data_IF_638413235817
#
_entry.id   IF_638413235817
#
_cell.length_a   1.000
_cell.length_b   1.000
_cell.length_c   1.000
_cell.angle_alpha   90.00
_cell.angle_beta   90.00
_cell.angle_gamma   90.00
#
_symmetry.space_group_name_H-M   'P 1'
#
loop_
_entity.id
_entity.type
_entity.pdbx_description
1 polymer ?
#
# COMPACT_ATOMS: atom_id res chain seq x y z
N UNK A 1 -1.51 -6.16 -5.41
CA UNK A 1 -1.53 -5.11 -3.91
C UNK A 1 -2.84 -4.54 -3.46
N UNK A 2 -2.46 -4.54 -2.28
CA UNK A 2 -3.95 -4.04 -1.32
C UNK A 2 -3.79 -2.85 -0.68
N UNK A 3 -4.68 -2.37 -0.87
CA UNK A 3 -5.01 -0.59 0.11
C UNK A 3 -5.53 -0.57 0.90
N UNK A 4 -4.72 0.17 2.41
CA UNK A 4 -5.69 0.17 3.38
C UNK A 4 -5.86 2.16 3.60
N UNK A 5 -7.35 2.33 3.33
CA UNK A 5 -6.98 3.92 3.37
C UNK A 5 -8.03 4.16 5.07
N UNK A 6 -8.11 5.43 5.56
CA UNK A 6 -9.06 5.72 6.32
C UNK A 6 -10.64 5.99 6.01
N UNK A 7 -11.58 5.78 6.58
CA UNK A 7 -12.96 5.68 6.05
C UNK A 7 -13.38 7.24 6.20
N UNK A 8 -12.62 8.40 7.33
CA UNK A 8 -12.92 9.16 7.28
C UNK A 8 -11.85 10.25 5.78
N UNK A 9 -11.06 9.74 5.32
CA UNK A 9 -10.50 10.06 4.04
C UNK A 9 -11.26 9.79 2.79
N UNK A 10 -11.66 9.09 2.78
CA UNK A 10 -12.54 7.64 1.88
C UNK A 10 -13.98 8.30 2.06
N UNK A 11 -14.31 9.63 2.54
CA UNK A 11 -15.43 9.63 2.96
C UNK A 11 -16.54 10.00 1.91
N UNK A 12 -17.78 9.38 1.59
CA UNK A 12 -18.83 8.57 0.40
C UNK A 12 -17.96 8.52 -0.64
N UNK A 13 -16.83 7.06 -0.63
CA UNK A 13 -16.66 6.52 -2.01
C UNK A 13 -16.96 7.23 -3.13
N UNK A 14 -16.25 8.22 -3.07
CA UNK A 14 -15.93 8.57 -4.06
C UNK A 14 -15.47 8.67 -5.21
N UNK A 15 -15.56 8.21 -6.77
CA UNK A 15 -14.91 7.52 -7.75
C UNK A 15 -13.54 8.46 -7.70
N UNK A 16 -12.55 7.29 -7.60
CA UNK A 16 -11.03 7.52 -7.87
C UNK A 16 -10.99 8.13 -8.87
N UNK A 17 -10.18 9.23 -9.11
CA UNK A 17 -9.99 9.93 -10.02
C UNK A 17 -8.47 9.83 -10.14
N UNK A 18 -7.48 9.96 -10.93
CA UNK A 18 -6.34 10.08 -11.43
C UNK A 18 -6.06 11.63 -10.98
N UNK A 19 -5.00 11.17 -10.14
CA UNK A 19 -4.08 12.45 -9.76
C UNK A 19 -4.25 12.66 -7.85
N UNK A 20 -5.77 12.19 -7.90
CA UNK A 20 -5.99 11.59 -6.32
C UNK A 20 -4.89 11.49 -5.22
N UNK A 21 -4.42 11.91 -3.83
CA UNK A 21 -3.46 11.52 -3.17
C UNK A 21 -4.43 11.58 -1.48
N UNK A 22 -3.82 10.04 -1.38
CA UNK A 22 -4.56 10.14 0.25
C UNK A 22 -3.07 9.41 1.00
N UNK A 23 -3.19 9.48 2.18
CA UNK A 23 -2.31 8.73 3.41
C UNK A 23 -2.68 7.27 3.12
N UNK A 24 -2.15 6.70 3.37
CA UNK A 24 -2.41 5.00 3.18
C UNK A 24 -1.35 4.22 3.27
N UNK A 25 -1.68 2.90 3.36
CA UNK A 25 -0.75 1.43 3.78
C UNK A 25 -0.94 0.98 2.45
N UNK A 26 0.12 0.72 2.03
CA UNK A 26 0.67 -0.79 0.33
C UNK A 26 0.72 -1.80 1.18
N UNK A 27 0.02 -2.98 0.93
CA UNK A 27 0.44 -4.25 1.05
C UNK A 27 1.17 -5.18 -0.74
N UNK A 28 2.28 -4.81 -0.30
CA UNK A 28 2.49 -5.64 -1.61
C UNK A 28 3.28 -6.77 -1.03
N UNK A 29 2.33 -8.02 -3.00
CA UNK A 29 3.41 -9.22 -2.27
C UNK A 29 4.50 -9.44 -3.14
N UNK A 30 5.82 -10.73 -2.43
CA UNK A 30 6.43 -10.96 -2.97
C UNK A 30 6.38 -11.15 -4.32
N UNK A 31 6.52 -10.87 -5.10
CA UNK A 31 6.35 -11.32 -6.54
C UNK A 31 8.07 -11.56 -6.87
N UNK A 32 9.20 -10.98 -6.44
CA UNK A 32 10.15 -10.72 -6.68
C UNK A 32 11.05 -12.48 -6.12
N UNK A 33 10.31 -13.21 -5.47
CA UNK A 33 11.10 -14.75 -5.02
C UNK A 33 11.55 -14.09 -3.36
N UNK A 34 11.25 -13.41 -3.18
CA UNK A 34 11.74 -12.75 -1.96
C UNK A 34 11.02 -13.34 -0.89
N UNK A 35 9.80 -14.28 -0.98
CA UNK A 35 9.04 -14.83 0.34
C UNK A 35 8.89 -13.85 1.61
N UNK A 36 8.47 -12.85 1.09
CA UNK A 36 8.24 -11.50 2.14
C UNK A 36 7.44 -11.03 1.19
N UNK A 37 6.25 -10.50 2.20
CA UNK A 37 5.39 -9.26 1.53
C UNK A 37 5.86 -8.16 2.18
N UNK A 38 5.86 -6.68 1.97
CA UNK A 38 6.52 -5.57 2.22
C UNK A 38 5.02 -4.53 2.33
N UNK A 39 5.22 -3.80 3.70
CA UNK A 39 4.07 -2.67 3.87
C UNK A 39 4.32 -1.55 4.03
N UNK A 40 3.90 -0.58 2.94
CA UNK A 40 4.67 0.71 2.83
C UNK A 40 3.78 1.78 3.64
N UNK A 41 3.38 2.60 4.26
CA UNK A 41 3.18 3.28 5.18
C UNK A 41 3.37 5.00 3.82
N UNK A 42 2.79 5.41 3.59
CA UNK A 42 2.63 6.36 3.37
C UNK A 42 1.63 7.79 2.70
N UNK A 43 2.20 8.90 1.92
CA UNK A 43 1.70 9.53 1.30
C UNK A 43 1.28 9.21 0.04
N UNK A 44 0.43 8.71 -0.85
CA UNK A 44 0.09 7.85 -2.50
C UNK A 44 -0.78 8.91 -3.46
N UNK A 45 -0.21 8.72 -4.90
CA UNK A 45 -0.97 9.60 -5.32
C UNK A 45 -1.07 8.40 -6.73
N UNK A 46 -2.59 8.14 -7.11
CA UNK A 46 -3.19 7.27 -8.17
C UNK A 46 -2.48 8.07 -9.22
N UNK A 47 -2.03 7.21 -10.09
CA UNK A 47 -1.06 7.73 -11.55
C UNK A 47 -2.00 6.73 -12.50
N UNK A 48 -3.34 5.81 -12.21
CA UNK A 48 -3.72 4.98 -13.34
C UNK A 48 -5.12 4.60 -12.15
N UNK A 49 -5.91 3.99 -13.20
CA UNK A 49 -7.14 4.14 -12.81
C UNK A 49 -6.83 2.55 -12.53
N UNK A 50 -6.26 1.45 -12.78
CA UNK A 50 -5.86 0.40 -12.46
C UNK A 50 -4.96 0.22 -11.48
N UNK A 51 -5.24 1.19 -10.30
CA UNK A 51 -4.41 1.23 -9.34
C UNK A 51 -3.14 1.24 -8.93
N UNK A 52 -2.40 1.44 -9.86
CA UNK A 52 -1.16 2.41 -9.88
C UNK A 52 -0.96 3.40 -9.46
N UNK A 53 0.57 3.31 -8.28
CA UNK A 53 0.44 5.12 -7.32
C UNK A 53 2.06 4.85 -7.47
N UNK A 54 2.12 6.27 -7.18
CA UNK A 54 3.38 7.25 -6.74
C UNK A 54 3.64 7.13 -5.40
N UNK A 55 4.46 7.19 -4.45
CA UNK A 55 4.60 7.78 -3.39
C UNK A 55 4.86 8.86 -3.73
N UNK A 56 4.30 10.02 -2.98
CA UNK A 56 4.71 11.21 -3.05
C UNK A 56 5.69 11.40 -1.57
N UNK A 57 5.10 10.60 -0.42
CA UNK A 57 6.13 11.17 0.52
C UNK A 57 5.87 9.36 1.35
N UNK A 58 7.12 8.61 1.73
CA UNK A 58 7.11 7.49 2.23
C UNK A 58 7.64 7.71 3.74
N UNK A 59 6.74 7.44 4.75
CA UNK A 59 7.05 7.32 6.29
C UNK A 59 7.95 6.02 6.71
N UNK A 60 7.47 5.02 6.46
CA UNK A 60 7.97 3.62 7.03
C UNK A 60 7.76 2.73 5.85
N UNK A 61 8.55 1.95 5.95
CA UNK A 61 8.23 0.38 5.49
C UNK A 61 8.70 -1.05 5.96
N UNK A 62 7.64 -1.83 6.20
CA UNK A 62 8.30 -2.77 6.89
C UNK A 62 8.02 -4.19 6.00
N UNK A 63 8.85 -5.28 6.01
CA UNK A 63 9.22 -6.24 5.18
C UNK A 63 9.21 -7.52 6.03
N UNK A 64 8.00 -8.26 6.13
CA UNK A 64 7.42 -9.52 6.33
C UNK A 64 7.77 -10.95 5.49
N UNK A 65 8.47 -11.83 6.14
CA UNK A 65 8.75 -12.87 5.70
C UNK A 65 7.65 -13.70 5.87
N UNK A 66 6.97 -14.24 4.78
CA UNK A 66 5.50 -15.09 4.93
C UNK A 66 6.25 -16.61 5.86
N UNK A 67 6.75 -16.61 6.49
CA UNK A 67 7.19 -17.80 7.45
C UNK A 67 7.46 -16.51 8.58
N UNK A 68 6.90 -16.93 9.96
CA UNK A 68 6.63 -15.64 11.17
C UNK A 68 8.46 -16.69 11.87
N UNK A 69 7.85 -16.59 12.94
CA UNK A 69 9.17 -17.10 14.12
C UNK A 69 9.00 -18.24 14.12
N UNK A 70 9.40 -19.33 13.30
CA UNK A 70 9.46 -20.55 13.31
C UNK A 70 10.59 -21.36 14.37
N UNK A 71 9.87 -20.97 15.66
CA UNK A 71 10.47 -21.60 16.82
C UNK A 71 10.80 -23.13 16.89
N UNK A 72 11.16 -23.57 16.42
CA UNK A 72 11.85 -25.22 16.11
C UNK A 72 12.04 -26.01 17.28
#
# INVERSE_FOLDING_TARGET
MIRFRHIGEAGNARALAVGDTFPEVVLVNANDGSSAYKLMAGVFRLVCLNGMVVAERQTGQVSVHHKGDIRR
#
